data_IF_156338963342
#
_entry.id   IF_156338963342
#
_cell.length_a   1.000
_cell.length_b   1.000
_cell.length_c   1.000
_cell.angle_alpha   90.00
_cell.angle_beta   90.00
_cell.angle_gamma   90.00
#
_symmetry.space_group_name_H-M   'P 1'
#
loop_
_entity.id
_entity.type
_entity.pdbx_description
1 polymer ?
#
# COMPACT_ATOMS: atom_id res chain seq x y z
N UNK A 1 5.59 2.13 -4.76
CA UNK A 1 5.70 3.85 -3.90
C UNK A 1 4.06 4.20 -4.21
N UNK A 2 4.04 4.98 -2.97
CA UNK A 2 3.03 5.46 -3.23
C UNK A 2 2.78 6.60 -3.75
N UNK A 3 3.41 7.10 -4.63
CA UNK A 3 3.26 8.40 -5.42
C UNK A 3 3.21 7.57 -6.80
N UNK A 4 3.58 6.72 -6.61
CA UNK A 4 3.21 5.87 -8.28
C UNK A 4 1.45 5.79 -8.35
N UNK A 5 1.34 5.42 -6.70
CA UNK A 5 -0.48 4.83 -7.28
C UNK A 5 -1.45 6.40 -7.51
N UNK A 6 -0.86 7.49 -7.59
CA UNK A 6 -1.44 8.82 -8.01
C UNK A 6 -0.50 8.77 -9.66
N UNK A 7 -0.28 8.03 -10.39
CA UNK A 7 0.26 8.57 -11.52
C UNK A 7 0.12 7.49 -12.67
N UNK A 8 -0.87 6.74 -12.28
CA UNK A 8 -1.34 5.67 -12.98
C UNK A 8 -1.11 5.87 -14.84
N UNK A 9 -2.35 7.21 -15.32
CA UNK A 9 -2.04 7.63 -16.20
C UNK A 9 -0.31 7.79 -16.91
N UNK A 10 0.42 8.48 -16.34
CA UNK A 10 1.21 8.68 -16.76
C UNK A 10 2.38 7.67 -16.94
N UNK A 11 2.32 6.76 -16.15
CA UNK A 11 2.60 5.50 -16.58
C UNK A 11 2.72 4.36 -17.26
N UNK A 12 1.17 4.52 -17.64
CA UNK A 12 0.50 3.80 -19.31
C UNK A 12 1.42 4.67 -20.01
N UNK A 13 1.25 5.86 -20.26
CA UNK A 13 1.97 6.96 -21.63
C UNK A 13 3.26 6.16 -21.18
N UNK A 14 3.85 5.91 -20.54
CA UNK A 14 5.65 5.85 -20.99
C UNK A 14 5.75 4.14 -21.07
N UNK A 15 4.46 3.51 -20.30
CA UNK A 15 4.62 2.06 -20.28
C UNK A 15 3.51 1.38 -20.76
N UNK A 16 3.29 1.61 -21.87
CA UNK A 16 1.99 1.12 -22.11
C UNK A 16 1.38 -0.40 -22.05
N UNK A 17 2.31 -1.24 -21.82
CA UNK A 17 2.37 -2.82 -21.71
C UNK A 17 2.43 -3.15 -20.16
N UNK A 18 2.97 -2.02 -19.75
CA UNK A 18 3.00 -2.76 -18.16
C UNK A 18 1.82 -3.28 -17.28
N UNK A 19 2.24 -4.09 -16.49
CA UNK A 19 0.90 -4.75 -15.52
C UNK A 19 1.25 -4.38 -13.96
N UNK A 20 0.37 -3.62 -13.32
CA UNK A 20 -0.14 -2.98 -12.36
C UNK A 20 -0.49 -3.68 -10.83
N UNK A 21 0.17 -3.61 -10.18
CA UNK A 21 -0.13 -4.71 -8.84
C UNK A 21 -0.31 -3.59 -7.78
N UNK A 22 -1.53 -3.57 -7.29
CA UNK A 22 -2.29 -3.00 -6.31
C UNK A 22 -2.13 -3.40 -4.75
N UNK A 23 -1.59 -2.82 -4.28
CA UNK A 23 -1.62 -3.55 -2.65
C UNK A 23 -2.39 -3.09 -1.93
N UNK A 24 -3.75 -3.49 -1.55
CA UNK A 24 -4.35 -2.63 -0.22
C UNK A 24 -3.82 -2.80 0.48
N UNK A 25 -4.08 -2.30 1.61
CA UNK A 25 -3.72 -2.16 3.30
C UNK A 25 -5.02 -1.81 3.94
N UNK A 26 -5.66 -2.21 5.41
CA UNK A 26 -6.44 -1.61 6.11
C UNK A 26 -6.07 -0.19 6.36
N UNK A 27 -6.89 0.97 6.23
CA UNK A 27 -6.42 2.27 6.44
C UNK A 27 -6.01 2.77 7.81
N UNK A 28 -6.61 2.17 9.00
CA UNK A 28 -6.08 2.36 10.16
C UNK A 28 -4.68 1.94 10.10
N UNK A 29 -4.37 0.65 9.76
CA UNK A 29 -2.50 0.21 9.80
C UNK A 29 -1.95 1.35 8.61
N UNK A 30 -2.68 1.82 7.74
CA UNK A 30 -1.15 2.11 6.12
C UNK A 30 -1.21 3.74 7.35
N UNK A 31 -2.48 4.39 7.97
CA UNK A 31 -2.23 5.81 8.14
C UNK A 31 -0.93 5.30 9.47
N UNK A 32 -1.48 4.93 10.65
CA UNK A 32 -0.15 4.70 11.42
C UNK A 32 1.12 4.16 10.86
N UNK A 33 1.26 3.02 10.28
CA UNK A 33 2.39 2.96 9.13
C UNK A 33 3.19 4.69 8.29
N UNK A 34 2.16 5.10 7.89
CA UNK A 34 2.41 6.68 6.84
C UNK A 34 3.14 7.87 8.36
N UNK A 35 2.38 7.78 9.26
CA UNK A 35 2.43 8.82 10.30
C UNK A 35 4.39 8.51 10.93
N UNK A 36 4.32 6.71 11.20
CA UNK A 36 5.72 6.45 12.17
C UNK A 36 6.82 6.53 11.32
N UNK A 37 6.47 6.28 9.96
CA UNK A 37 7.54 6.50 8.68
C UNK A 37 7.84 8.37 8.97
N UNK A 38 7.30 9.19 8.45
CA UNK A 38 7.23 10.30 8.53
C UNK A 38 8.22 10.92 9.25
N UNK A 39 7.06 10.75 10.21
CA UNK A 39 8.05 10.56 11.96
C UNK A 39 9.97 10.73 11.99
N UNK A 40 9.95 9.10 11.48
CA UNK A 40 11.62 8.59 11.60
C UNK A 40 12.58 9.30 10.40
N UNK A 41 11.19 9.66 9.02
CA UNK A 41 12.32 10.55 8.07
C UNK A 41 12.54 11.81 8.04
N UNK A 42 11.75 12.31 8.88
CA UNK A 42 11.84 14.01 8.87
C UNK A 42 13.21 14.05 10.21
N UNK A 43 13.26 13.13 10.86
CA UNK A 43 14.39 13.29 12.13
C UNK A 43 15.55 13.30 10.98
N UNK A 44 15.73 12.67 10.27
CA UNK A 44 16.77 12.47 9.71
C UNK A 44 17.29 13.31 8.77
N UNK A 45 15.81 13.89 7.70
CA UNK A 45 15.94 14.50 6.66
C UNK A 45 16.02 16.22 7.19
N UNK A 46 15.42 16.38 8.33
CA UNK A 46 15.30 17.99 8.70
C UNK A 46 15.32 17.75 10.14
N UNK A 47 16.90 17.60 11.00
CA UNK A 47 17.14 17.45 12.15
C UNK A 47 16.72 18.90 12.90
N UNK A 48 16.51 20.11 12.40
CA UNK A 48 16.51 21.47 12.85
C UNK A 48 14.55 21.44 12.84
N UNK A 49 13.98 21.05 12.44
CA UNK A 49 12.51 21.31 12.30
C UNK A 49 11.83 20.71 13.34
N UNK A 50 11.07 21.09 14.36
CA UNK A 50 10.21 20.46 14.97
C UNK A 50 8.55 20.28 14.31
N UNK A 51 8.05 19.21 13.40
CA UNK A 51 7.25 18.81 13.39
C UNK A 51 6.43 18.50 14.20
N UNK A 52 5.34 18.76 14.30
CA UNK A 52 3.84 18.83 15.03
C UNK A 52 3.45 17.78 14.74
N UNK A 53 3.02 16.72 15.65
CA UNK A 53 2.00 15.33 15.23
C UNK A 53 1.09 15.99 14.70
N UNK A 54 0.43 16.66 14.90
CA UNK A 54 -0.77 17.11 14.76
C UNK A 54 -0.63 17.50 13.05
N UNK A 55 -0.35 18.47 12.52
CA UNK A 55 0.34 19.10 11.62
C UNK A 55 0.45 17.80 10.55
N UNK A 56 1.76 16.99 10.89
CA UNK A 56 1.99 15.64 10.36
C UNK A 56 0.84 14.86 9.98
N UNK A 57 -0.67 14.50 11.01
CA UNK A 57 -1.14 13.49 10.94
C UNK A 57 -2.45 14.00 9.61
N UNK A 58 -2.51 15.67 9.64
CA UNK A 58 -3.29 16.33 8.79
C UNK A 58 -2.59 16.39 7.10
N UNK A 59 -1.48 16.47 6.58
CA UNK A 59 -0.95 16.37 5.72
C UNK A 59 -0.71 14.73 5.35
N UNK A 60 -0.70 14.03 5.93
CA UNK A 60 -1.19 12.59 5.86
C UNK A 60 -2.16 12.31 5.29
N UNK A 61 -3.23 12.76 6.00
CA UNK A 61 -4.38 12.52 5.71
C UNK A 61 -5.08 12.94 4.22
N UNK A 62 -4.59 14.20 4.05
CA UNK A 62 -5.24 15.18 2.79
C UNK A 62 -4.17 14.31 1.70
N UNK A 63 -2.63 14.19 1.81
CA UNK A 63 -2.22 13.27 0.64
C UNK A 63 -2.55 12.11 0.70
N UNK A 64 -3.28 11.07 1.63
CA UNK A 64 -3.46 9.78 1.36
C UNK A 64 -5.16 10.34 0.70
N UNK A 65 -5.88 11.03 0.51
CA UNK A 65 -7.13 11.30 0.45
C UNK A 65 -7.00 11.41 -1.22
N UNK A 66 -6.01 12.07 -1.74
CA UNK A 66 -5.18 12.59 -2.76
C UNK A 66 -5.14 11.47 -3.97
N UNK A 67 -4.59 11.11 -3.35
CA UNK A 67 -3.91 9.53 -3.15
C UNK A 67 -4.65 8.55 -4.28
N UNK A 68 -5.89 8.29 -3.33
CA UNK A 68 -6.72 7.33 -3.17
C UNK A 68 -7.40 8.02 -4.06
N UNK A 69 -8.11 9.44 -4.36
CA UNK A 69 -9.34 9.98 -5.31
C UNK A 69 -8.60 9.88 -6.55
N UNK A 70 -6.64 9.89 -7.17
CA UNK A 70 -6.55 10.03 -8.15
C UNK A 70 -6.59 8.56 -8.65
N UNK A 71 -5.76 7.51 -8.03
CA UNK A 71 -5.76 6.31 -8.41
C UNK A 71 -7.52 6.02 -8.73
N UNK A 72 -8.30 6.16 -7.90
CA UNK A 72 -9.76 5.97 -8.37
C UNK A 72 -10.58 6.31 -9.93
N UNK A 73 -9.87 7.34 -10.07
CA UNK A 73 -9.82 8.44 -11.57
C UNK A 73 -9.69 7.67 -12.69
N UNK A 74 -7.65 7.09 -12.26
CA UNK A 74 -7.60 6.31 -13.35
C UNK A 74 -6.97 5.59 -13.29
N UNK A 75 -8.14 4.24 -12.63
CA UNK A 75 -8.15 3.07 -12.15
C UNK A 75 -8.72 2.20 -13.74
N UNK A 76 -9.29 2.81 -14.71
CA UNK A 76 -10.38 2.33 -15.08
C UNK A 76 -9.63 2.38 -16.53
N UNK A 77 -8.09 2.92 -16.48
CA UNK A 77 -7.61 3.29 -17.69
C UNK A 77 -6.32 1.96 -18.01
N UNK A 78 -6.43 1.26 -16.86
CA UNK A 78 -5.75 -0.24 -17.21
C UNK A 78 -6.06 -0.90 -17.74
N UNK A 79 -5.73 -1.55 -18.61
CA UNK A 79 -6.69 -3.05 -19.20
C UNK A 79 -6.69 -4.13 -18.29
N UNK A 80 -7.78 -4.62 -17.73
CA UNK A 80 -8.05 -5.69 -16.90
C UNK A 80 -7.50 -6.86 -16.71
N UNK A 81 -6.24 -7.18 -18.29
CA UNK A 81 -5.68 -8.02 -17.89
C UNK A 81 -4.08 -7.49 -17.51
N UNK A 82 -4.23 -6.32 -17.27
CA UNK A 82 -2.93 -5.82 -16.80
C UNK A 82 -2.75 -4.86 -15.36
N UNK A 83 -4.20 -5.64 -14.65
CA UNK A 83 -4.48 -5.46 -12.91
C UNK A 83 -4.41 -6.58 -12.25
N UNK A 84 -3.41 -6.38 -11.49
CA UNK A 84 -4.25 -7.29 -9.81
C UNK A 84 -4.28 -6.29 -8.83
N UNK A 85 -5.15 -7.18 -7.84
CA UNK A 85 -5.04 -6.25 -6.50
C UNK A 85 -4.63 -7.09 -5.47
N UNK A 86 -4.19 -7.01 -4.27
CA UNK A 86 -4.27 -7.77 -3.05
C UNK A 86 -4.22 -7.53 -2.14
N UNK A 87 -4.79 -7.63 -0.84
CA UNK A 87 -4.06 -7.10 0.51
C UNK A 87 -3.12 -7.40 0.74
N UNK A 88 -2.53 -6.31 1.74
CA UNK A 88 -1.11 -6.84 2.61
C UNK A 88 -1.44 -7.71 3.15
N UNK A 89 -2.44 -7.92 3.98
CA UNK A 89 -2.96 -8.88 5.07
C UNK A 89 -2.84 -10.30 4.64
N UNK A 90 -3.19 -10.76 3.19
CA UNK A 90 -3.28 -11.42 2.87
C UNK A 90 -1.79 -11.92 2.57
N UNK A 91 -1.01 -11.28 1.89
CA UNK A 91 0.67 -11.27 1.03
C UNK A 91 1.30 -11.85 2.53
N UNK A 92 2.00 -11.25 3.91
CA UNK A 92 1.48 -11.36 4.77
C UNK A 92 1.72 -12.91 5.67
N UNK A 93 0.27 -12.87 5.15
CA UNK A 93 -0.13 -14.60 5.88
C UNK A 93 -0.03 -15.54 5.29
N UNK A 94 -0.16 -15.49 3.83
CA UNK A 94 0.08 -16.97 2.52
C UNK A 94 0.62 -16.08 1.38
N UNK A 95 2.27 -15.65 1.62
CA UNK A 95 2.63 -15.15 0.71
C UNK A 95 2.94 -15.89 -0.76
N UNK A 96 3.29 -17.40 -0.68
CA UNK A 96 3.08 -18.31 -1.64
C UNK A 96 2.11 -18.22 -2.15
N UNK A 97 1.21 -18.21 -1.74
CA UNK A 97 -0.56 -18.61 -3.06
C UNK A 97 -0.75 -17.81 -3.12
N UNK A 98 -0.58 -15.86 -2.43
CA UNK A 98 -1.20 -14.98 -2.80
C UNK A 98 0.00 -14.40 -4.11
N UNK A 99 1.62 -14.69 -4.09
CA UNK A 99 2.35 -14.01 -5.30
C UNK A 99 2.13 -15.29 -6.19
N UNK A 100 1.63 -16.58 -6.29
CA UNK A 100 1.23 -17.78 -7.29
C UNK A 100 -0.23 -17.11 -8.36
N UNK A 101 -0.83 -16.73 -7.27
CA UNK A 101 -2.25 -16.32 -7.89
C UNK A 101 -1.91 -14.70 -8.52
N UNK A 102 -1.20 -13.60 -8.25
CA UNK A 102 -0.80 -12.42 -8.83
C UNK A 102 -0.16 -12.88 -10.42
N UNK A 103 0.97 -14.05 -10.41
CA UNK A 103 1.52 -14.44 -11.63
C UNK A 103 0.68 -14.86 -12.61
N UNK A 104 -0.31 -15.56 -12.36
CA UNK A 104 -1.61 -16.36 -13.03
C UNK A 104 -2.11 -15.30 -13.49
N UNK A 105 -3.05 -14.30 -12.55
CA UNK A 105 -3.61 -13.49 -13.27
C UNK A 105 -3.11 -12.27 -14.03
N UNK A 106 -1.85 -11.87 -14.17
CA UNK A 106 -1.66 -10.74 -14.80
C UNK A 106 -0.52 -11.73 -15.93
N UNK A 107 -0.31 -13.03 -16.24
CA UNK A 107 0.66 -13.48 -16.87
C UNK A 107 2.24 -13.40 -17.28
N UNK A 108 2.39 -13.78 -15.65
CA UNK A 108 4.23 -13.44 -15.57
C UNK A 108 4.92 -14.65 -15.44
N UNK A 109 4.20 -16.12 -16.41
CA UNK A 109 5.00 -17.12 -16.29
C UNK A 109 5.08 -18.01 -15.24
N UNK A 110 5.87 -19.06 -15.58
CA UNK A 110 5.87 -19.80 -14.41
C UNK A 110 5.93 -19.56 -13.06
N UNK A 111 5.11 -19.41 -12.03
CA UNK A 111 5.80 -19.09 -10.57
C UNK A 111 6.80 -20.28 -9.73
N UNK A 112 6.47 -21.24 -10.70
CA UNK A 112 7.26 -22.66 -10.15
C UNK A 112 8.98 -22.53 -10.09
N UNK A 113 9.32 -21.32 -11.03
CA UNK A 113 10.92 -21.14 -11.54
C UNK A 113 11.15 -20.57 -9.96
N UNK A 114 10.36 -19.30 -9.53
CA UNK A 114 10.71 -18.87 -8.27
C UNK A 114 10.28 -18.66 -6.92
N UNK A 115 9.55 -19.98 -6.76
CA UNK A 115 9.28 -20.52 -5.56
C UNK A 115 10.00 -21.15 -4.69
N UNK A 116 11.48 -21.44 -5.47
CA UNK A 116 12.25 -22.10 -4.10
C UNK A 116 13.23 -20.64 -3.51
N UNK A 117 13.37 -19.66 -4.56
CA UNK A 117 13.85 -18.90 -3.89
C UNK A 117 13.55 -17.52 -3.12
N UNK A 118 11.75 -17.87 -3.21
CA UNK A 118 10.97 -17.26 -1.92
C UNK A 118 10.79 -18.11 -0.78
N UNK A 119 10.78 -19.14 -0.68
CA UNK A 119 11.12 -20.08 0.17
C UNK A 119 11.97 -20.17 1.12
N UNK A 120 13.17 -19.70 0.48
CA UNK A 120 14.54 -19.79 1.15
C UNK A 120 15.08 -17.82 1.31
N UNK A 121 14.14 -17.25 0.89
CA UNK A 121 14.00 -15.50 1.66
C UNK A 121 13.05 -15.55 2.86
N UNK A 122 11.78 -16.82 2.06
CA UNK A 122 10.70 -16.75 4.07
C UNK A 122 11.42 -16.99 5.32
N UNK A 123 12.28 -17.57 5.03
CA UNK A 123 13.13 -18.94 6.12
C UNK A 123 13.96 -17.46 6.25
N UNK A 124 14.87 -16.70 6.12
CA UNK A 124 15.62 -15.67 6.23
C UNK A 124 14.97 -14.51 7.27
N UNK A 125 13.67 -14.37 6.41
CA UNK A 125 13.26 -13.10 7.52
C UNK A 125 11.75 -13.86 8.69
N UNK A 126 12.21 -15.26 8.54
CA UNK A 126 11.17 -15.49 10.21
C UNK A 126 11.05 -14.88 11.16
N UNK A 127 12.06 -14.49 11.73
CA UNK A 127 11.77 -13.64 12.69
C UNK A 127 11.67 -12.15 12.42
N UNK A 128 11.64 -11.75 11.59
CA UNK A 128 11.04 -9.95 11.36
C UNK A 128 9.29 -10.02 11.50
N UNK A 129 9.81 -8.76 12.27
CA UNK A 129 7.80 -8.65 13.55
C UNK A 129 7.52 -7.11 12.53
N UNK A 130 6.35 -7.29 12.38
CA UNK A 130 6.35 -5.98 12.24
C UNK A 130 5.77 -4.97 13.03
N UNK A 131 6.28 -4.02 13.06
CA UNK A 131 6.22 -2.74 13.88
C UNK A 131 4.36 -2.43 14.42
N UNK A 132 5.24 -2.73 15.74
CA UNK A 132 3.46 -2.14 16.79
C UNK A 132 3.16 -1.01 16.82
N UNK A 133 2.20 -0.14 16.45
CA UNK A 133 1.74 1.05 16.09
C UNK A 133 1.12 1.97 17.72
N UNK A 134 1.22 3.08 18.25
CA UNK A 134 0.17 3.39 18.99
C UNK A 134 -1.16 3.65 18.90
N UNK A 135 -1.97 3.25 19.93
CA UNK A 135 -3.66 3.31 19.66
C UNK A 135 -3.94 4.55 18.85
N UNK A 136 -5.07 4.71 18.04
CA UNK A 136 -5.83 5.89 17.83
C UNK A 136 -6.87 6.52 19.23
N UNK A 137 -6.69 7.69 19.30
CA UNK A 137 -8.04 8.41 19.85
C UNK A 137 -9.49 8.08 18.62
N UNK A 138 -10.28 7.90 19.89
CA UNK A 138 -11.75 7.56 19.14
C UNK A 138 -11.66 8.22 18.02
N UNK A 139 -11.92 9.51 17.99
CA UNK A 139 -12.31 10.85 17.37
C UNK A 139 -11.37 10.11 15.93
N UNK A 140 -10.15 10.53 16.34
CA UNK A 140 -9.08 10.09 14.88
C UNK A 140 -9.39 8.46 14.26
N UNK A 141 -9.41 7.92 14.92
CA UNK A 141 -9.87 6.32 14.26
C UNK A 141 -11.65 6.73 13.31
N UNK A 142 -12.41 7.45 13.75
CA UNK A 142 -13.77 7.52 13.63
C UNK A 142 -13.49 8.36 12.38
N UNK A 143 -12.74 9.21 12.05
CA UNK A 143 -12.47 10.17 10.85
C UNK A 143 -12.14 9.27 9.70
N UNK A 144 -10.77 8.57 10.33
CA UNK A 144 -10.13 7.98 9.22
C UNK A 144 -11.37 6.67 8.56
N UNK A 145 -12.34 5.82 9.28
CA UNK A 145 -13.10 4.99 9.10
C UNK A 145 -14.41 5.96 8.14
N UNK A 146 -14.87 6.68 8.49
CA UNK A 146 -15.09 7.89 7.80
C UNK A 146 -15.17 8.00 6.23
N UNK A 147 -14.00 8.99 6.41
CA UNK A 147 -13.05 9.53 5.50
C UNK A 147 -13.04 8.34 4.31
N UNK A 148 -12.43 7.46 4.49
CA UNK A 148 -12.12 6.55 3.96
C UNK A 148 -13.07 4.87 3.53
N UNK A 149 -15.00 5.31 3.82
CA UNK A 149 -15.28 4.22 3.59
C UNK A 149 -15.58 3.73 2.38
N UNK A 150 -15.43 4.98 1.52
CA UNK A 150 -15.39 4.15 -0.28
C UNK A 150 -14.37 3.25 -0.34
N UNK A 151 -13.04 3.42 0.22
CA UNK A 151 -12.27 2.36 0.13
C UNK A 151 -12.00 1.18 0.66
N UNK A 152 -12.53 1.54 1.81
CA UNK A 152 -12.79 0.35 2.58
C UNK A 152 -13.47 -1.10 1.83
N UNK A 153 -15.19 -0.06 1.12
CA UNK A 153 -16.15 -1.26 0.90
C UNK A 153 -15.26 -1.84 -0.49
N UNK A 154 -14.48 -0.96 -1.20
CA UNK A 154 -14.05 -0.81 -2.65
C UNK A 154 -13.00 -2.20 -2.57
N UNK A 155 -12.38 -2.47 -1.60
CA UNK A 155 -11.31 -3.40 -1.15
C UNK A 155 -11.71 -4.15 0.03
N UNK A 156 -12.90 -4.31 0.40
CA UNK A 156 -13.22 -4.81 1.23
C UNK A 156 -12.88 -5.21 2.63
N UNK A 157 -12.55 -4.16 3.47
CA UNK A 157 -12.08 -4.44 4.60
C UNK A 157 -13.55 -4.26 5.65
#
# INVERSE_FOLDING_TARGET
SPAHTARIRQLIKIYPNASFIFISRHPLDFFQSSINGIEKLSKIIMPLQKIELKNLQEMIFTNCKQIVNRMNEDLDLIPKENFCSLKYEDLVSYPIDTLSKIHDEIGLGAFNKSQSDLKNYLRSIKDYKTNKYRPYTADIKDRILKEFQSYIKKWEY
#
